data_IF_506971182680
#
_entry.id   IF_506971182680
#
_cell.length_a   1.000
_cell.length_b   1.000
_cell.length_c   1.000
_cell.angle_alpha   90.00
_cell.angle_beta   90.00
_cell.angle_gamma   90.00
#
_symmetry.space_group_name_H-M   'P 1'
#
loop_
_entity.id
_entity.type
_entity.pdbx_description
1 polymer ?
#
# COMPACT_ATOMS: atom_id res chain seq x y z
N UNK A 1 2.95 4.41 15.14
CA UNK A 1 2.80 3.50 14.49
C UNK A 1 1.64 3.36 13.44
N UNK A 2 1.52 3.57 12.47
CA UNK A 2 0.99 3.06 11.33
C UNK A 2 0.25 1.59 11.20
N UNK A 3 -1.53 1.14 11.22
CA UNK A 3 -1.47 0.32 11.47
C UNK A 3 -2.09 -0.34 10.05
N UNK A 4 -1.64 -1.45 10.31
CA UNK A 4 -2.07 -2.10 8.79
C UNK A 4 -3.82 -1.96 8.05
N UNK A 5 -3.96 -1.53 6.94
CA UNK A 5 -4.87 -1.17 6.40
C UNK A 5 -4.64 0.16 6.76
N UNK A 6 -4.16 0.88 7.51
CA UNK A 6 -3.67 2.40 7.49
C UNK A 6 -2.74 2.73 5.86
N UNK A 7 -3.53 4.38 5.42
CA UNK A 7 -2.66 4.80 4.33
C UNK A 7 -1.90 6.03 4.80
N UNK A 8 -0.64 6.22 4.99
CA UNK A 8 -0.36 7.75 5.08
C UNK A 8 1.05 7.77 3.88
N UNK A 9 1.06 9.47 4.17
CA UNK A 9 1.64 9.83 3.17
C UNK A 9 3.04 9.97 3.92
N UNK A 10 4.24 9.89 3.42
CA UNK A 10 5.52 10.60 3.17
C UNK A 10 6.31 10.95 2.51
N UNK A 11 7.51 11.52 3.14
CA UNK A 11 8.24 12.15 1.66
C UNK A 11 9.02 10.82 1.40
N UNK A 12 9.29 10.70 -0.21
CA UNK A 12 9.36 9.83 -0.74
C UNK A 12 11.32 10.79 -1.93
N UNK A 13 12.50 10.44 -1.46
CA UNK A 13 13.25 11.04 -1.66
C UNK A 13 13.51 10.75 -3.23
N UNK A 14 13.31 9.38 -4.02
CA UNK A 14 12.90 9.16 -5.18
C UNK A 14 12.03 9.78 -6.25
N UNK A 15 11.62 10.71 -6.02
CA UNK A 15 10.72 11.17 -6.75
C UNK A 15 10.32 13.24 -5.86
N UNK A 16 11.02 13.22 -5.39
CA UNK A 16 11.51 14.56 -4.47
C UNK A 16 9.89 15.21 -4.38
N UNK A 17 8.84 14.26 -3.77
CA UNK A 17 6.94 14.48 -3.44
C UNK A 17 6.93 13.86 -2.43
N UNK A 18 5.48 13.91 -1.90
CA UNK A 18 4.68 13.45 -0.91
C UNK A 18 4.36 12.22 -1.63
N UNK A 19 4.48 11.07 -1.05
CA UNK A 19 3.10 9.52 -1.21
C UNK A 19 2.75 8.70 -0.97
N UNK A 20 1.57 8.54 -1.05
CA UNK A 20 0.75 7.73 -0.40
C UNK A 20 1.06 6.41 0.03
N UNK A 21 1.39 5.87 0.62
CA UNK A 21 1.28 4.37 1.13
C UNK A 21 0.53 3.67 1.98
N UNK A 22 0.12 2.53 1.79
CA UNK A 22 -0.40 1.66 2.42
C UNK A 22 -0.02 0.56 3.33
N UNK A 23 -0.05 0.51 4.68
CA UNK A 23 0.55 -0.13 5.54
C UNK A 23 -0.15 -1.28 5.27
N UNK A 24 0.52 -2.09 5.58
CA UNK A 24 -0.09 -3.80 5.60
C UNK A 24 0.47 -4.87 6.37
N UNK A 25 1.09 -3.95 7.60
CA UNK A 25 2.03 -4.58 8.40
C UNK A 25 2.09 -4.37 9.57
N UNK A 26 1.99 -4.93 11.31
CA UNK A 26 2.87 -4.27 12.23
C UNK A 26 3.89 -3.64 12.52
N UNK A 27 5.00 -4.57 11.31
CA UNK A 27 6.30 -4.13 11.70
C UNK A 27 6.68 -3.10 10.50
N UNK A 28 5.81 -2.52 9.99
CA UNK A 28 6.14 -1.10 8.98
C UNK A 28 6.15 -1.32 7.85
N UNK A 29 5.86 -2.42 6.96
CA UNK A 29 5.87 -2.79 6.03
C UNK A 29 4.42 -2.16 4.89
N UNK A 30 4.91 -1.30 3.86
CA UNK A 30 4.59 -0.61 2.81
C UNK A 30 4.47 -0.71 1.52
N UNK A 31 3.34 -0.38 0.86
CA UNK A 31 3.12 -0.49 -0.78
C UNK A 31 2.63 1.04 -1.19
N UNK A 32 3.32 1.04 -2.46
CA UNK A 32 2.87 2.45 -2.63
C UNK A 32 1.56 2.21 -3.14
N UNK A 33 0.61 3.63 -3.00
CA UNK A 33 -0.42 3.72 -3.05
C UNK A 33 -1.55 4.78 -4.14
N UNK A 34 -2.13 4.84 -5.02
CA UNK A 34 -2.51 6.11 -5.63
C UNK A 34 -1.49 7.10 -6.58
N UNK A 35 -0.57 5.56 -7.52
CA UNK A 35 -0.36 5.80 -8.47
C UNK A 35 -0.91 5.79 -9.75
N UNK A 36 -1.35 7.27 -10.29
CA UNK A 36 -2.11 6.75 -11.40
C UNK A 36 -0.89 6.53 -12.72
N UNK A 37 -1.46 5.39 -13.54
CA UNK A 37 -0.71 4.96 -14.74
C UNK A 37 -1.24 4.84 -15.74
N UNK A 38 -0.89 5.20 -16.97
CA UNK A 38 -1.23 5.37 -18.26
C UNK A 38 -1.45 3.39 -18.86
N UNK A 39 -0.54 3.17 -17.84
CA UNK A 39 -0.84 1.30 -18.27
C UNK A 39 -1.20 0.77 -16.73
N UNK A 40 -1.26 -0.27 -17.31
CA UNK A 40 -1.29 -1.17 -16.04
C UNK A 40 -0.04 -2.12 -15.94
N UNK A 41 0.72 -2.41 -14.91
CA UNK A 41 1.56 -3.54 -14.81
C UNK A 41 0.92 -4.73 -14.28
N UNK A 42 1.81 -5.92 -14.36
CA UNK A 42 1.79 -7.18 -13.52
C UNK A 42 1.69 -6.85 -11.93
N UNK A 43 2.28 -6.17 -11.59
CA UNK A 43 1.72 -5.87 -9.97
C UNK A 43 0.92 -4.29 -9.69
N UNK A 44 -0.06 -4.00 -10.55
CA UNK A 44 -0.63 -3.16 -10.38
C UNK A 44 -2.13 -3.81 -10.00
N UNK A 45 -2.17 -3.84 -8.43
CA UNK A 45 -3.79 -3.82 -8.19
C UNK A 45 -4.39 -2.91 -7.86
N UNK A 46 -5.86 -2.64 -8.91
CA UNK A 46 -6.58 -1.60 -9.02
C UNK A 46 -8.04 -1.88 -7.96
N UNK A 47 -7.71 -0.25 -7.26
CA UNK A 47 -8.96 -0.67 -6.81
C UNK A 47 -9.92 0.96 -7.03
N UNK A 48 -11.41 0.71 -6.81
CA UNK A 48 -11.89 2.12 -6.98
C UNK A 48 -11.68 3.25 -5.83
N UNK A 49 -11.73 4.93 -6.33
CA UNK A 49 -11.78 5.75 -5.55
C UNK A 49 -12.58 5.75 -4.58
N UNK A 50 -13.92 5.45 -4.83
CA UNK A 50 -14.90 4.65 -3.68
C UNK A 50 -13.99 3.93 -2.20
N UNK A 51 -13.17 2.99 -2.93
CA UNK A 51 -13.01 2.34 -1.56
C UNK A 51 -11.50 3.39 -0.60
N UNK A 52 -10.87 4.52 -1.44
CA UNK A 52 -10.23 5.67 -0.78
C UNK A 52 -10.46 7.09 -1.10
N UNK A 53 -11.92 6.92 -0.44
CA UNK A 53 -12.39 8.66 -0.37
C UNK A 53 -11.60 9.96 -0.22
N UNK A 54 -10.76 9.58 0.79
CA UNK A 54 -9.95 10.44 1.45
C UNK A 54 -8.33 10.64 0.24
N UNK A 55 -8.34 9.95 -0.26
CA UNK A 55 -7.35 10.49 -1.09
C UNK A 55 -7.57 11.19 -2.47
N UNK A 56 -6.60 11.80 -3.23
CA UNK A 56 -7.22 12.75 -4.64
C UNK A 56 -7.75 11.54 -5.31
N UNK A 57 -8.65 11.98 -6.59
CA UNK A 57 -8.81 11.26 -7.33
C UNK A 57 -8.44 11.39 -8.57
N UNK A 58 -8.17 10.07 -9.21
CA UNK A 58 -7.57 9.76 -10.20
C UNK A 58 -8.94 10.00 -11.36
N UNK A 59 -8.46 10.64 -12.54
CA UNK A 59 -8.90 10.74 -13.46
C UNK A 59 -9.67 9.84 -14.17
N UNK A 60 -9.83 8.37 -14.09
CA UNK A 60 -10.09 7.00 -14.51
C UNK A 60 -10.75 6.50 -13.23
N UNK A 61 -11.49 6.96 -12.50
CA UNK A 61 -11.90 6.79 -10.77
C UNK A 61 -11.12 5.63 -10.29
N UNK A 62 -10.27 5.05 -10.76
CA UNK A 62 -9.37 3.89 -9.62
C UNK A 62 -8.31 4.20 -9.45
N UNK A 63 -7.58 4.12 -7.82
CA UNK A 63 -5.91 3.89 -7.47
C UNK A 63 -5.97 2.80 -7.64
N UNK A 64 -4.53 2.79 -7.90
CA UNK A 64 -3.77 2.00 -7.70
C UNK A 64 -2.38 1.45 -6.32
N UNK A 65 -3.12 0.22 -6.09
CA UNK A 65 -1.47 -0.09 -4.90
C UNK A 65 -0.56 -1.06 -5.89
N UNK A 66 0.69 -0.21 -5.69
CA UNK A 66 1.50 -1.03 -6.42
C UNK A 66 2.59 -2.21 -5.88
N UNK A 67 2.39 -3.41 -6.10
CA UNK A 67 3.48 -4.68 -4.83
C UNK A 67 3.94 -5.05 -5.50
N UNK A 68 4.99 -4.45 -6.46
CA UNK A 68 6.47 -4.22 -7.20
C UNK A 68 7.62 -4.15 -6.05
N UNK A 69 7.26 -3.21 -5.01
CA UNK A 69 8.38 -3.11 -4.22
C UNK A 69 7.90 -2.83 -3.24
N UNK A 70 8.16 -3.49 -1.97
CA UNK A 70 8.09 -3.08 -0.22
C UNK A 70 8.81 -2.35 0.22
N UNK A 71 8.14 -1.21 0.87
CA UNK A 71 9.13 -0.75 1.61
C UNK A 71 8.70 -0.90 3.01
N UNK A 72 10.20 -0.40 3.81
CA UNK A 72 10.14 -1.17 5.29
C UNK A 72 10.16 0.41 5.54
N UNK A 73 9.54 0.89 6.75
CA UNK A 73 9.84 1.92 7.38
C UNK A 73 9.53 1.77 8.90
N UNK A 74 10.65 1.99 9.96
CA UNK A 74 10.63 2.42 11.20
C UNK A 74 9.10 3.47 11.85
N UNK A 75 9.01 3.30 12.88
CA UNK A 75 8.21 4.50 13.47
C UNK A 75 9.04 6.18 13.33
N UNK A 76 10.21 5.79 13.56
CA UNK A 76 11.30 6.87 14.05
C UNK A 76 11.56 7.28 12.29
N UNK A 77 11.33 6.60 11.28
CA UNK A 77 11.31 7.19 9.70
C UNK A 77 10.22 7.92 9.62
N UNK A 78 9.28 7.03 10.12
CA UNK A 78 7.74 8.10 9.84
C UNK A 78 7.72 9.13 10.05
N UNK A 79 8.26 9.16 11.21
CA UNK A 79 8.71 10.47 11.94
C UNK A 79 9.36 11.82 11.39
N UNK A 80 10.43 11.30 11.45
CA UNK A 80 11.61 11.98 10.57
C UNK A 80 11.04 12.23 8.74
N UNK A 81 10.29 11.72 8.42
CA UNK A 81 9.80 12.21 6.97
C UNK A 81 8.16 12.74 7.02
N UNK A 82 7.86 13.38 8.15
CA UNK A 82 6.49 13.89 8.14
C UNK A 82 5.42 12.68 8.10
N UNK A 83 5.41 11.72 8.44
CA UNK A 83 3.94 10.77 7.71
C UNK A 83 3.16 11.15 8.43
N UNK A 84 1.91 11.12 7.60
CA UNK A 84 0.57 12.32 7.70
C UNK A 84 -0.40 10.48 7.43
N UNK A 85 -1.44 9.75 8.49
CA UNK A 85 -1.99 9.20 7.98
C UNK A 85 -3.32 9.52 7.86
N UNK A 86 -3.87 9.33 6.59
CA UNK A 86 -5.06 9.89 5.99
C UNK A 86 -6.59 9.40 5.98
N UNK A 87 -6.37 7.84 6.28
CA UNK A 87 -7.38 6.86 6.60
C UNK A 87 -7.26 5.61 6.22
N UNK A 88 -8.16 4.71 6.62
CA UNK A 88 -8.51 3.64 6.44
C UNK A 88 -8.61 2.58 5.41
N UNK A 89 -8.41 1.64 4.37
CA UNK A 89 -9.31 1.21 3.67
C UNK A 89 -9.45 -0.04 3.86
N UNK A 90 -10.83 -0.19 3.51
CA UNK A 90 -11.85 -0.85 3.73
C UNK A 90 -11.49 -2.79 3.80
N UNK A 91 -11.51 -3.27 4.93
CA UNK A 91 -11.23 -5.06 5.01
C UNK A 91 -11.49 -5.91 3.89
N UNK A 92 -12.30 -5.30 2.63
CA UNK A 92 -12.42 -5.86 1.66
C UNK A 92 -11.64 -6.10 0.82
N UNK A 93 -11.35 -4.94 0.59
CA UNK A 93 -10.05 -4.73 -0.31
C UNK A 93 -8.76 -5.64 0.23
N UNK A 94 -8.44 -5.71 1.58
CA UNK A 94 -7.00 -6.01 1.99
C UNK A 94 -6.82 -7.63 1.68
N UNK A 95 -8.42 -8.19 2.19
CA UNK A 95 -8.39 -9.63 1.38
C UNK A 95 -8.60 -9.68 0.17
N UNK A 96 -9.00 -8.71 -1.03
CA UNK A 96 -8.36 -8.78 -2.29
C UNK A 96 -6.91 -8.48 -2.64
N UNK A 97 -6.34 -8.16 -1.64
CA UNK A 97 -4.98 -7.86 -1.65
C UNK A 97 -4.23 -9.20 -1.55
N UNK A 98 -4.55 -9.64 -0.46
CA UNK A 98 -3.71 -10.82 0.02
C UNK A 98 -4.44 -11.82 -1.14
N UNK A 99 -5.38 -11.68 -1.96
CA UNK A 99 -5.55 -13.39 -3.26
C UNK A 99 -4.65 -12.81 -4.22
N UNK A 100 -4.43 -11.45 -4.33
CA UNK A 100 -3.61 -10.83 -5.31
C UNK A 100 -1.74 -11.09 -5.18
N UNK A 101 -1.70 -11.18 -3.76
CA UNK A 101 -0.37 -10.98 -3.47
C UNK A 101 -0.22 -12.76 -3.89
N UNK A 102 -0.48 -13.84 -3.36
CA UNK A 102 -0.61 -14.86 -3.67
C UNK A 102 -0.47 -15.43 -4.94
N UNK A 103 -1.02 -14.65 -6.08
CA UNK A 103 -0.86 -14.95 -7.21
C UNK A 103 0.06 -13.89 -7.87
N UNK A 104 0.84 -13.45 -7.37
CA UNK A 104 1.53 -12.90 -8.15
C UNK A 104 3.01 -12.96 -8.41
N UNK A 105 3.65 -13.03 -9.61
CA UNK A 105 5.09 -13.45 -9.76
C UNK A 105 6.06 -12.06 -10.11
N UNK A 106 5.70 -10.49 -9.91
CA UNK A 106 6.43 -9.74 -9.83
C UNK A 106 6.79 -9.00 -8.74
N UNK A 107 6.49 -9.95 -7.43
CA UNK A 107 7.55 -9.44 -6.46
C UNK A 107 8.31 -10.52 -5.61
N UNK A 108 9.27 -10.10 -5.27
CA UNK A 108 10.49 -11.08 -4.95
C UNK A 108 9.57 -11.89 -3.71
N UNK A 109 9.92 -13.06 -3.72
CA UNK A 109 10.00 -14.09 -2.69
C UNK A 109 9.66 -13.61 -1.26
N UNK A 110 10.62 -13.19 -0.81
CA UNK A 110 11.08 -12.89 0.68
C UNK A 110 10.11 -11.62 0.95
N UNK A 111 9.76 -10.81 -0.28
CA UNK A 111 9.06 -9.65 0.00
C UNK A 111 7.54 -9.93 0.29
N UNK A 112 7.26 -10.60 -0.80
CA UNK A 112 5.88 -11.45 -0.64
C UNK A 112 5.24 -12.48 0.08
N UNK A 113 6.09 -12.70 0.80
CA UNK A 113 5.67 -13.77 2.52
C UNK A 113 6.21 -12.60 3.39
N UNK A 114 6.98 -11.58 3.32
CA UNK A 114 6.59 -10.96 4.79
C UNK A 114 5.27 -9.74 4.69
N UNK A 115 4.74 -9.42 3.54
CA UNK A 115 3.64 -8.62 3.09
C UNK A 115 1.76 -9.86 3.42
N UNK A 116 2.49 -10.81 3.05
CA UNK A 116 1.14 -12.05 3.16
C UNK A 116 1.43 -12.13 4.75
N UNK A 117 2.20 -12.90 5.37
CA UNK A 117 2.52 -12.79 6.87
C UNK A 117 1.91 -11.58 7.57
N UNK A 118 2.00 -10.23 7.18
CA UNK A 118 1.42 -9.08 7.72
C UNK A 118 0.13 -8.83 7.32
N UNK A 119 -0.21 -9.14 6.55
CA UNK A 119 -1.47 -9.30 5.93
C UNK A 119 -2.63 -9.59 6.97
N UNK A 120 -2.06 -11.38 6.69
CA UNK A 120 -3.02 -12.55 7.21
C UNK A 120 -3.05 -12.16 8.98
N UNK A 121 -2.21 -11.83 9.40
CA UNK A 121 -2.20 -11.01 10.81
C UNK A 121 -3.42 -10.31 11.30
N UNK A 122 -4.11 -9.24 10.14
CA UNK A 122 -4.46 -8.36 10.43
C UNK A 122 -6.26 -9.38 9.56
N UNK A 123 -6.33 -9.55 8.55
CA UNK A 123 -7.24 -10.08 7.67
C UNK A 123 -8.57 -11.20 8.60
N UNK A 124 -7.25 -11.95 9.41
CA UNK A 124 -7.63 -12.80 10.47
C UNK A 124 -7.83 -14.55 9.93
N UNK A 125 -7.06 -14.38 8.38
CA UNK A 125 -7.08 -15.81 7.93
C UNK A 125 -6.08 -16.57 8.53
#
# INVERSE_FOLDING_TARGET
MAQPGEVCSFWSDHGGKQKFHLCISMQGCFLYLNSPKTKSYPGDFVISNRDVPFLPPTADGNSIISCNVLLRKSDDDLLSEGADCLGTVPLKVMRQLVTFLEGTPVMAEDDRSDALDGLYDWVGV
#
